data_IF_417648294140
#
_entry.id   IF_417648294140
#
_cell.length_a   1.000
_cell.length_b   1.000
_cell.length_c   1.000
_cell.angle_alpha   90.00
_cell.angle_beta   90.00
_cell.angle_gamma   90.00
#
_symmetry.space_group_name_H-M   'P 1'
#
loop_
_entity.id
_entity.type
_entity.pdbx_description
1 polymer ?
#
# COMPACT_ATOMS: atom_id res chain seq x y z
N UNK A 1 6.06 37.59 -30.69
CA UNK A 1 6.34 36.66 -30.13
C UNK A 1 7.18 35.89 -28.78
N UNK A 2 7.93 36.58 -28.23
CA UNK A 2 8.56 36.41 -27.33
C UNK A 2 8.04 37.05 -26.29
N UNK A 3 8.02 38.72 -26.55
CA UNK A 3 7.26 39.75 -26.09
C UNK A 3 5.72 38.93 -25.17
N UNK A 4 5.07 38.34 -26.39
CA UNK A 4 3.89 37.99 -25.93
C UNK A 4 4.12 36.74 -24.67
N UNK A 5 5.25 35.91 -25.11
CA UNK A 5 5.08 35.03 -24.02
C UNK A 5 5.36 35.22 -22.56
N UNK A 6 6.35 36.33 -22.30
CA UNK A 6 6.54 37.09 -21.12
C UNK A 6 5.13 37.68 -20.18
N UNK A 7 4.26 37.71 -21.07
CA UNK A 7 2.70 38.18 -20.32
C UNK A 7 2.23 36.96 -20.13
N UNK A 8 2.04 36.33 -20.88
CA UNK A 8 0.93 35.05 -21.04
C UNK A 8 1.55 33.81 -20.51
N UNK A 9 2.75 33.41 -20.02
CA UNK A 9 3.38 32.86 -19.32
C UNK A 9 2.93 33.18 -17.55
N UNK A 10 3.56 34.10 -17.05
CA UNK A 10 3.34 34.03 -15.65
C UNK A 10 1.94 34.35 -15.52
N UNK A 11 1.05 34.62 -16.08
CA UNK A 11 -0.67 34.63 -16.08
C UNK A 11 -1.00 32.86 -15.74
N UNK A 12 -0.63 32.34 -16.72
CA UNK A 12 -1.12 31.18 -17.04
C UNK A 12 -0.49 30.26 -15.78
N UNK A 13 0.62 30.63 -15.02
CA UNK A 13 1.13 30.04 -14.04
C UNK A 13 0.23 30.48 -12.82
N UNK A 14 0.08 31.90 -12.82
CA UNK A 14 -0.99 32.55 -12.44
C UNK A 14 -2.04 31.61 -12.08
N UNK A 15 -3.12 31.11 -12.71
CA UNK A 15 -3.96 30.77 -12.92
C UNK A 15 -4.23 29.78 -12.38
N UNK A 16 -2.96 28.56 -13.05
CA UNK A 16 -3.12 27.31 -12.28
C UNK A 16 -2.16 27.00 -11.39
N UNK A 17 -2.23 27.88 -10.38
CA UNK A 17 -1.65 27.85 -9.18
C UNK A 17 -2.21 26.36 -8.29
N UNK A 18 -3.60 26.93 -8.29
CA UNK A 18 -4.39 25.75 -7.61
C UNK A 18 -4.71 24.52 -8.00
N UNK A 19 -4.54 24.52 -9.31
CA UNK A 19 -5.06 22.54 -9.58
C UNK A 19 -3.96 22.06 -9.67
N UNK A 20 -2.87 21.95 -9.04
CA UNK A 20 -2.01 21.08 -8.77
C UNK A 20 -0.94 21.28 -7.63
N UNK A 21 -1.32 20.49 -6.10
CA UNK A 21 0.06 20.67 -5.64
C UNK A 21 1.45 21.24 -5.63
N UNK A 22 2.33 21.96 -5.77
CA UNK A 22 3.29 22.67 -5.88
C UNK A 22 4.32 22.06 -5.64
N UNK A 23 4.86 21.41 -6.15
CA UNK A 23 6.19 20.19 -5.72
C UNK A 23 7.35 21.56 -4.68
N UNK A 24 7.10 20.58 -3.42
CA UNK A 24 8.27 21.61 -2.38
C UNK A 24 9.31 22.03 -2.96
N UNK A 25 9.78 21.48 -3.71
CA UNK A 25 11.30 21.99 -4.35
C UNK A 25 11.35 23.17 -5.29
N UNK A 26 10.11 23.49 -6.17
CA UNK A 26 9.92 24.32 -7.36
C UNK A 26 10.83 25.41 -6.94
N UNK A 27 10.69 26.29 -5.67
CA UNK A 27 11.06 27.73 -4.97
C UNK A 27 12.17 27.60 -4.94
N UNK A 28 13.68 26.49 -4.22
CA UNK A 28 14.34 26.49 -4.18
C UNK A 28 15.63 26.42 -5.58
N UNK A 29 14.97 25.67 -6.42
CA UNK A 29 15.39 25.31 -7.83
C UNK A 29 15.26 26.59 -8.77
N UNK A 30 13.95 27.27 -8.46
CA UNK A 30 13.89 28.58 -8.89
C UNK A 30 14.96 29.40 -8.79
N UNK A 31 15.35 29.94 -7.73
CA UNK A 31 15.91 30.32 -7.16
C UNK A 31 17.37 30.35 -7.55
N UNK A 32 17.75 29.53 -7.51
CA UNK A 32 19.44 28.68 -8.51
C UNK A 32 19.03 28.81 -9.51
N UNK A 33 18.26 28.71 -10.92
CA UNK A 33 17.74 29.01 -12.09
C UNK A 33 18.39 30.60 -12.02
N UNK A 34 17.35 31.40 -11.54
CA UNK A 34 17.53 33.02 -11.02
C UNK A 34 19.09 33.34 -10.99
N UNK A 35 19.83 32.75 -9.98
CA UNK A 35 21.02 33.45 -9.99
C UNK A 35 22.19 32.61 -11.27
N UNK A 36 21.81 31.50 -11.54
CA UNK A 36 22.39 31.30 -12.99
C UNK A 36 22.57 31.73 -13.82
N UNK A 37 21.23 32.67 -14.30
CA UNK A 37 21.15 33.57 -14.97
C UNK A 37 21.44 34.85 -14.94
N UNK A 38 21.42 34.97 -13.73
CA UNK A 38 22.30 36.25 -13.55
C UNK A 38 23.55 36.70 -13.57
N UNK A 39 24.39 34.92 -13.07
CA UNK A 39 25.83 34.70 -13.45
C UNK A 39 25.93 34.79 -14.95
N UNK A 40 25.44 34.44 -15.58
CA UNK A 40 25.95 34.25 -16.81
C UNK A 40 25.92 35.42 -17.44
N UNK A 41 24.71 36.35 -16.92
CA UNK A 41 24.05 37.46 -17.98
C UNK A 41 25.32 38.74 -17.71
N UNK A 42 25.56 38.78 -16.19
CA UNK A 42 26.74 39.30 -15.37
C UNK A 42 27.96 39.30 -16.20
N UNK A 43 28.53 37.85 -16.40
CA UNK A 43 29.58 37.20 -17.73
C UNK A 43 29.54 37.94 -18.76
N UNK A 44 28.36 38.35 -19.93
CA UNK A 44 27.89 38.07 -21.03
C UNK A 44 28.41 39.98 -20.86
N UNK A 45 28.44 40.71 -20.17
CA UNK A 45 28.04 42.14 -20.32
C UNK A 45 29.36 42.55 -20.37
N UNK A 46 30.82 41.68 -19.53
CA UNK A 46 32.35 41.54 -20.02
C UNK A 46 32.80 41.73 -21.20
N UNK A 47 33.71 43.10 -21.43
CA UNK A 47 34.34 43.47 -22.57
C UNK A 47 34.94 41.53 -23.34
N UNK A 48 33.98 41.62 -24.41
CA UNK A 48 34.43 40.13 -24.79
C UNK A 48 34.30 40.23 -26.02
N UNK A 49 34.92 39.37 -27.12
CA UNK A 49 34.77 38.94 -28.70
C UNK A 49 33.77 38.63 -29.43
N UNK A 50 33.11 39.22 -29.96
CA UNK A 50 31.78 38.99 -30.09
C UNK A 50 31.71 36.86 -30.21
N UNK A 51 32.59 36.24 -30.78
CA UNK A 51 31.83 34.74 -30.46
C UNK A 51 32.24 34.43 -29.15
N UNK A 52 32.82 34.75 -28.22
CA UNK A 52 32.56 34.54 -26.51
C UNK A 52 31.41 35.15 -26.00
N UNK A 53 31.17 36.42 -26.61
CA UNK A 53 29.68 37.03 -26.01
C UNK A 53 28.63 35.75 -26.65
N UNK A 54 28.19 35.76 -27.50
CA UNK A 54 27.27 34.70 -28.69
C UNK A 54 27.44 33.73 -27.75
N UNK A 55 28.30 32.37 -27.33
CA UNK A 55 28.48 31.41 -26.75
C UNK A 55 27.97 31.87 -25.06
N UNK A 56 28.58 32.33 -24.54
CA UNK A 56 27.90 32.84 -23.45
C UNK A 56 26.35 33.44 -23.41
N UNK A 57 25.73 34.16 -24.26
CA UNK A 57 24.14 33.70 -24.45
C UNK A 57 23.48 33.08 -24.78
N UNK A 58 24.10 32.12 -25.28
CA UNK A 58 23.29 30.89 -25.74
C UNK A 58 23.47 30.01 -24.37
N UNK A 59 24.14 30.11 -23.96
CA UNK A 59 24.17 29.46 -22.34
C UNK A 59 23.15 29.40 -21.57
N UNK A 60 22.55 30.63 -21.57
CA UNK A 60 21.29 31.79 -21.07
C UNK A 60 19.88 30.21 -21.43
N UNK A 61 20.01 29.54 -21.94
CA UNK A 61 19.48 28.48 -22.35
C UNK A 61 19.16 26.78 -21.39
N UNK A 62 20.36 26.78 -20.61
CA UNK A 62 20.97 25.88 -19.63
C UNK A 62 19.76 26.23 -18.42
N UNK A 63 19.90 26.66 -17.82
CA UNK A 63 19.06 26.93 -16.77
C UNK A 63 17.35 26.61 -16.89
N UNK A 64 17.25 27.30 -18.30
CA UNK A 64 15.57 26.47 -18.66
C UNK A 64 15.47 25.72 -18.80
N UNK A 65 16.28 24.86 -19.76
CA UNK A 65 16.52 23.30 -19.89
C UNK A 65 15.90 22.45 -18.47
N UNK A 66 17.38 23.04 -17.86
CA UNK A 66 17.02 22.27 -16.42
C UNK A 66 15.82 22.19 -16.01
N UNK A 67 15.29 23.16 -15.64
CA UNK A 67 14.39 23.68 -15.11
C UNK A 67 12.73 22.70 -15.40
N UNK A 68 12.66 22.75 -16.93
CA UNK A 68 12.03 22.17 -18.00
C UNK A 68 12.28 20.92 -17.30
N UNK A 69 12.99 19.94 -17.20
CA UNK A 69 13.33 18.47 -17.03
C UNK A 69 13.05 18.36 -15.50
N UNK A 70 13.63 19.07 -14.62
CA UNK A 70 12.83 19.21 -13.10
C UNK A 70 11.51 18.98 -12.81
N UNK A 71 10.40 20.20 -13.78
CA UNK A 71 9.43 20.81 -13.88
C UNK A 71 8.32 20.57 -14.59
N UNK A 72 8.59 19.94 -15.75
CA UNK A 72 8.06 19.77 -16.70
C UNK A 72 7.55 21.24 -17.32
N UNK A 73 6.36 21.50 -17.92
CA UNK A 73 5.97 22.82 -18.50
C UNK A 73 6.11 23.95 -17.59
N UNK A 74 5.97 23.91 -16.28
CA UNK A 74 5.91 25.04 -15.02
C UNK A 74 7.55 25.57 -15.15
N UNK A 75 8.81 24.62 -15.58
CA UNK A 75 9.57 24.74 -15.38
C UNK A 75 10.28 25.45 -16.59
N UNK A 76 9.67 25.18 -17.92
CA UNK A 76 9.26 25.88 -19.17
C UNK A 76 9.41 27.30 -18.89
N UNK A 77 8.04 27.31 -18.63
CA UNK A 77 7.16 28.63 -18.50
C UNK A 77 8.62 29.52 -17.68
N UNK A 78 8.83 29.22 -16.43
CA UNK A 78 9.74 30.34 -15.82
C UNK A 78 11.09 30.41 -16.33
N UNK A 79 11.82 29.20 -16.60
CA UNK A 79 12.96 29.11 -17.19
C UNK A 79 13.46 30.27 -18.80
N UNK A 80 11.89 29.88 -19.42
CA UNK A 80 11.70 30.73 -20.72
C UNK A 80 11.80 32.30 -20.52
N UNK A 81 11.23 32.31 -19.49
CA UNK A 81 10.45 34.19 -19.19
C UNK A 81 12.30 34.55 -18.70
N UNK A 82 12.93 34.11 -17.89
CA UNK A 82 13.93 34.52 -17.65
C UNK A 82 15.29 34.64 -18.17
N UNK A 83 15.05 33.86 -19.20
CA UNK A 83 16.45 33.72 -20.33
C UNK A 83 15.77 34.69 -21.42
N UNK A 84 14.41 34.74 -21.61
CA UNK A 84 13.91 36.17 -22.46
C UNK A 84 14.04 37.73 -21.69
N UNK A 85 14.20 37.78 -20.05
CA UNK A 85 13.90 39.24 -19.34
C UNK A 85 15.49 39.55 -19.93
N UNK A 86 16.52 38.15 -19.27
CA UNK A 86 18.25 38.09 -19.44
C UNK A 86 18.54 39.21 -20.72
N UNK A 87 17.96 38.62 -21.70
CA UNK A 87 18.28 38.69 -23.24
C UNK A 87 17.72 39.84 -23.63
N UNK A 88 16.73 40.64 -23.18
CA UNK A 88 16.16 41.83 -23.11
C UNK A 88 16.68 43.56 -22.79
N UNK A 89 17.54 42.30 -21.15
CA UNK A 89 18.49 43.73 -20.24
C UNK A 89 19.53 43.59 -21.86
N UNK A 90 20.42 42.87 -22.15
CA UNK A 90 21.28 42.89 -23.05
C UNK A 90 21.20 43.41 -24.20
N UNK A 91 19.75 43.67 -24.77
CA UNK A 91 19.63 44.44 -25.93
C UNK A 91 19.71 45.87 -25.47
N UNK A 92 19.23 46.76 -24.61
CA UNK A 92 19.00 48.07 -24.23
C UNK A 92 20.60 48.26 -23.85
N UNK A 93 21.56 47.62 -23.52
CA UNK A 93 22.95 48.19 -23.63
C UNK A 93 23.96 48.58 -25.04
N UNK A 94 23.47 48.68 -26.15
CA UNK A 94 23.71 48.57 -27.38
C UNK A 94 24.06 50.00 -27.79
N UNK A 95 23.14 50.94 -26.61
CA UNK A 95 23.34 52.36 -26.75
C UNK A 95 23.06 53.46 -27.90
N UNK A 96 22.51 52.55 -29.51
CA UNK A 96 22.53 53.33 -30.15
C UNK A 96 20.93 52.98 -30.98
N UNK A 97 20.47 53.95 -30.83
CA UNK A 97 18.94 53.68 -31.31
C UNK A 97 18.54 53.07 -33.00
N UNK A 98 18.35 52.36 -33.29
CA UNK A 98 18.75 51.98 -34.94
C UNK A 98 19.39 50.84 -35.27
N UNK A 99 20.58 50.80 -34.80
CA UNK A 99 21.67 49.90 -34.76
C UNK A 99 21.36 48.51 -34.72
N UNK A 100 21.14 47.94 -35.82
CA UNK A 100 20.90 46.43 -36.03
C UNK A 100 22.10 45.43 -35.50
N UNK A 101 21.87 44.91 -34.52
CA UNK A 101 22.60 43.68 -33.48
C UNK A 101 22.20 42.62 -34.27
N UNK A 102 23.16 41.87 -35.12
CA UNK A 102 22.77 40.90 -36.18
C UNK A 102 22.83 39.27 -35.14
N UNK A 103 23.84 39.76 -33.86
CA UNK A 103 24.14 38.34 -32.52
C UNK A 103 23.13 38.37 -31.87
N UNK A 104 22.42 39.59 -31.68
CA UNK A 104 21.05 40.04 -30.45
C UNK A 104 19.81 39.39 -31.67
N UNK A 105 19.44 39.31 -32.90
CA UNK A 105 18.85 38.60 -33.29
C UNK A 105 18.87 36.99 -33.40
N UNK A 106 20.16 36.71 -33.70
CA UNK A 106 20.54 34.92 -34.39
C UNK A 106 20.38 34.47 -32.66
N UNK A 107 20.41 35.30 -31.45
CA UNK A 107 20.09 34.62 -29.83
C UNK A 107 18.88 34.41 -30.42
N UNK A 108 17.71 35.72 -30.72
CA UNK A 108 16.69 35.98 -30.00
C UNK A 108 15.70 34.43 -30.89
N UNK A 109 16.01 34.15 -32.72
CA UNK A 109 15.82 33.31 -33.05
C UNK A 109 15.76 31.60 -32.19
N UNK A 110 16.96 31.79 -31.69
CA UNK A 110 17.22 30.47 -31.24
C UNK A 110 16.55 30.23 -30.17
N UNK A 111 16.50 31.23 -29.09
CA UNK A 111 15.50 31.18 -27.50
C UNK A 111 14.34 31.33 -28.19
N UNK A 112 13.71 31.41 -29.51
CA UNK A 112 12.36 31.77 -29.69
C UNK A 112 12.02 30.06 -29.92
N UNK A 113 12.67 29.80 -31.19
CA UNK A 113 12.70 27.78 -31.36
C UNK A 113 13.01 27.23 -30.24
N UNK A 114 14.17 27.22 -29.30
CA UNK A 114 14.27 26.35 -28.27
C UNK A 114 13.03 26.82 -27.28
N UNK A 115 12.44 27.65 -26.66
CA UNK A 115 11.53 28.28 -26.14
C UNK A 115 9.97 26.93 -26.36
N UNK A 116 9.83 26.93 -27.85
CA UNK A 116 8.94 26.27 -28.38
C UNK A 116 9.41 24.60 -27.96
N UNK A 117 10.12 24.48 -28.49
CA UNK A 117 10.27 22.86 -27.85
C UNK A 117 10.63 22.28 -26.63
N UNK A 118 11.01 23.35 -25.73
CA UNK A 118 10.93 23.07 -23.97
C UNK A 118 9.86 23.18 -23.87
N UNK A 119 8.54 23.65 -24.70
CA UNK A 119 7.36 23.85 -23.51
C UNK A 119 6.58 22.21 -24.14
N UNK A 120 6.70 22.01 -25.55
CA UNK A 120 6.40 20.42 -26.19
C UNK A 120 6.78 19.36 -25.65
N UNK A 121 8.11 19.75 -24.93
CA UNK A 121 8.96 18.57 -24.08
C UNK A 121 8.13 19.03 -22.61
N UNK A 122 8.26 20.06 -21.98
CA UNK A 122 7.85 20.23 -20.97
C UNK A 122 6.15 19.94 -20.36
N UNK A 123 5.04 19.98 -21.59
CA UNK A 123 3.81 19.68 -21.57
C UNK A 123 3.77 17.58 -21.53
N UNK A 124 4.75 17.23 -22.74
CA UNK A 124 4.95 15.72 -22.75
C UNK A 124 5.47 15.54 -21.10
N UNK A 125 6.41 16.06 -20.35
CA UNK A 125 7.06 15.17 -19.00
C UNK A 125 5.66 15.24 -18.19
N UNK A 126 5.33 16.75 -17.97
CA UNK A 126 3.99 16.71 -17.42
C UNK A 126 2.71 15.99 -17.86
N UNK A 127 2.57 15.54 -18.35
CA UNK A 127 1.14 14.18 -18.72
C UNK A 127 1.98 13.07 -18.19
N UNK A 128 3.08 12.89 -18.60
CA UNK A 128 3.54 11.99 -18.07
C UNK A 128 3.66 11.38 -16.94
N UNK A 129 3.94 12.12 -16.17
CA UNK A 129 4.14 12.58 -14.98
C UNK A 129 2.96 12.36 -14.07
N UNK A 130 1.64 12.69 -14.94
CA UNK A 130 0.30 13.03 -14.22
C UNK A 130 -0.63 11.71 -14.70
N UNK A 131 -0.16 11.09 -15.40
CA UNK A 131 -0.44 9.44 -15.99
C UNK A 131 0.04 8.78 -14.99
N UNK A 132 1.09 8.25 -14.21
CA UNK A 132 1.72 7.70 -13.27
C UNK A 132 1.45 7.86 -12.03
N UNK A 133 1.17 9.48 -11.86
CA UNK A 133 0.25 9.33 -10.28
C UNK A 133 -0.91 8.98 -10.24
N UNK A 134 -1.91 9.11 -11.12
CA UNK A 134 -3.08 8.37 -11.65
C UNK A 134 -3.48 7.23 -11.81
N UNK A 135 -2.16 6.39 -12.10
CA UNK A 135 -2.07 5.26 -12.20
C UNK A 135 -1.35 4.60 -10.44
N UNK A 136 -0.30 5.21 -9.81
CA UNK A 136 -0.56 5.07 -8.46
C UNK A 136 -1.24 5.01 -7.77
N UNK A 137 -1.98 6.27 -7.71
CA UNK A 137 -3.56 6.19 -6.76
C UNK A 137 -4.74 5.31 -7.08
N UNK A 138 -5.21 4.96 -8.10
CA UNK A 138 -5.66 4.13 -8.55
C UNK A 138 -5.57 2.66 -7.74
N UNK A 139 -3.81 2.33 -7.69
CA UNK A 139 -3.38 1.14 -7.26
C UNK A 139 -3.85 1.29 -5.67
N UNK A 140 -2.94 2.35 -5.18
CA UNK A 140 -3.57 2.47 -3.86
C UNK A 140 -4.85 2.51 -2.94
N UNK A 141 -5.73 3.03 -4.13
CA UNK A 141 -7.45 3.28 -3.84
C UNK A 141 -8.11 1.68 -3.93
N UNK A 142 -7.32 0.81 -4.65
CA UNK A 142 -7.90 -0.43 -5.27
C UNK A 142 -7.25 -1.59 -4.13
N UNK A 143 -6.04 -1.16 -3.59
CA UNK A 143 -5.48 -1.82 -2.76
C UNK A 143 -6.55 -1.95 -1.05
N UNK A 144 -6.83 -0.39 -1.16
CA UNK A 144 -7.81 0.04 0.09
C UNK A 144 -8.96 -0.50 -0.03
N UNK A 145 -9.68 -0.21 -0.81
CA UNK A 145 -10.81 -1.02 -0.74
C UNK A 145 -10.51 -2.58 -0.76
N UNK A 146 -10.09 -3.09 -1.36
CA UNK A 146 -9.83 -4.68 -1.35
C UNK A 146 -9.45 -5.08 0.23
N UNK A 147 -8.84 -4.27 0.93
CA UNK A 147 -8.26 -4.33 2.65
C UNK A 147 -9.76 -3.89 3.28
N UNK A 148 -10.59 -3.00 2.95
CA UNK A 148 -12.19 -2.75 3.39
C UNK A 148 -12.99 -4.14 3.60
N UNK A 149 -12.70 -4.67 2.26
CA UNK A 149 -13.38 -5.62 1.68
C UNK A 149 -13.80 -6.90 2.42
N UNK A 150 -12.10 -7.36 2.54
CA UNK A 150 -11.60 -8.64 3.60
C UNK A 150 -11.86 -8.12 4.71
N UNK A 151 -11.66 -6.70 5.49
CA UNK A 151 -12.07 -7.00 6.77
C UNK A 151 -13.84 -7.03 6.78
N UNK A 152 -15.01 -6.29 6.14
CA UNK A 152 -15.81 -6.34 6.07
C UNK A 152 -16.11 -8.05 6.21
N UNK A 153 -15.85 -8.89 5.35
CA UNK A 153 -16.33 -9.65 5.19
C UNK A 153 -15.86 -10.81 6.55
N UNK A 154 -14.45 -10.58 6.90
CA UNK A 154 -14.15 -11.20 8.14
C UNK A 154 -15.48 -10.78 9.73
N UNK A 155 -15.39 -9.05 9.66
CA UNK A 155 -16.65 -8.95 10.12
C UNK A 155 -17.89 -9.70 10.48
N UNK A 156 -18.48 -10.18 9.16
CA UNK A 156 -19.72 -10.85 8.49
C UNK A 156 -19.77 -12.27 9.02
N UNK A 157 -18.52 -12.97 9.36
CA UNK A 157 -18.32 -13.59 9.15
C UNK A 157 -18.11 -14.27 10.52
N UNK A 158 -17.80 -13.27 11.41
CA UNK A 158 -17.80 -13.28 13.02
C UNK A 158 -19.21 -13.03 13.53
N UNK A 159 -19.71 -12.49 13.08
CA UNK A 159 -21.38 -11.65 13.06
C UNK A 159 -21.81 -13.61 13.08
N UNK A 160 -21.70 -14.15 12.26
CA UNK A 160 -22.56 -15.75 11.69
C UNK A 160 -22.20 -16.13 12.78
N UNK A 161 -20.51 -16.80 13.00
CA UNK A 161 -20.15 -17.61 13.85
C UNK A 161 -20.51 -17.48 15.31
N UNK A 162 -21.05 -16.12 16.04
CA UNK A 162 -21.65 -16.27 16.83
C UNK A 162 -23.19 -16.35 17.22
N UNK A 163 -23.62 -15.83 15.91
CA UNK A 163 -25.28 -16.67 15.91
C UNK A 163 -24.96 -18.18 15.87
N UNK A 164 -24.49 -19.24 14.90
CA UNK A 164 -24.15 -20.92 15.31
C UNK A 164 -23.71 -21.33 16.82
N UNK A 165 -22.60 -20.17 17.36
CA UNK A 165 -22.44 -20.71 18.79
C UNK A 165 -23.40 -20.49 19.52
N UNK A 166 -24.51 -19.36 19.84
CA UNK A 166 -25.59 -19.25 20.24
C UNK A 166 -26.59 -20.52 19.88
N UNK A 167 -27.34 -20.71 18.46
CA UNK A 167 -28.10 -22.04 18.38
C UNK A 167 -27.54 -22.97 18.81
N UNK A 168 -25.86 -23.31 18.99
CA UNK A 168 -25.60 -24.35 19.38
C UNK A 168 -25.87 -24.94 21.11
N UNK A 169 -25.64 -23.25 21.84
CA UNK A 169 -26.18 -23.53 23.34
C UNK A 169 -27.46 -23.32 23.62
N UNK A 170 -28.43 -23.41 22.63
CA UNK A 170 -30.14 -22.85 22.47
C UNK A 170 -29.93 -24.90 22.15
N UNK A 171 -29.73 -25.53 21.05
CA UNK A 171 -29.56 -27.18 21.20
C UNK A 171 -29.38 -28.06 22.24
N UNK A 172 -27.82 -27.56 22.46
CA UNK A 172 -28.06 -28.11 23.95
C UNK A 172 -28.65 -28.37 25.11
N UNK A 173 -29.36 -27.11 25.35
CA UNK A 173 -30.36 -27.04 26.37
C UNK A 173 -31.67 -27.59 25.80
N UNK A 174 -32.13 -27.70 24.80
CA UNK A 174 -33.24 -28.76 23.87
C UNK A 174 -32.85 -29.75 24.43
N UNK A 175 -31.45 -30.20 23.69
CA UNK A 175 -31.32 -31.85 24.22
C UNK A 175 -31.42 -32.33 25.64
N UNK A 176 -30.76 -31.34 26.54
CA UNK A 176 -30.95 -31.82 28.33
C UNK A 176 -32.50 -31.51 28.91
N UNK A 177 -33.35 -30.89 27.69
CA UNK A 177 -34.39 -31.64 28.49
C UNK A 177 -35.46 -32.94 27.79
N UNK A 178 -34.72 -33.04 26.82
CA UNK A 178 -35.14 -34.19 26.18
C UNK A 178 -34.56 -35.50 26.51
N UNK A 179 -33.61 -35.16 26.87
CA UNK A 179 -33.01 -36.16 27.87
C UNK A 179 -33.50 -36.71 29.12
N UNK A 180 -33.78 -35.01 29.53
CA UNK A 180 -34.44 -35.48 31.35
C UNK A 180 -35.68 -36.36 31.24
N UNK A 181 -36.36 -35.63 30.08
CA UNK A 181 -37.73 -36.51 29.80
C UNK A 181 -37.88 -37.81 29.93
N UNK A 182 -37.37 -38.59 28.82
CA UNK A 182 -37.15 -39.51 27.73
C UNK A 182 -36.30 -40.56 29.19
N UNK A 183 -35.62 -39.72 30.32
CA UNK A 183 -35.12 -40.94 31.52
C UNK A 183 -36.23 -40.43 32.45
N UNK A 184 -37.04 -39.55 32.88
CA UNK A 184 -37.96 -40.08 33.80
C UNK A 184 -39.13 -40.94 33.39
N UNK A 185 -39.23 -41.08 31.65
CA UNK A 185 -40.29 -42.18 31.61
C UNK A 185 -39.67 -43.68 31.41
N UNK A 186 -38.52 -44.50 31.54
CA UNK A 186 -37.53 -45.08 31.72
C UNK A 186 -37.30 -45.54 30.36
N UNK A 187 -37.31 -44.72 29.56
CA UNK A 187 -36.52 -44.81 27.87
C UNK A 187 -34.69 -44.41 27.96
N UNK A 188 -34.24 -45.30 28.93
CA UNK A 188 -32.68 -45.30 29.25
C UNK A 188 -31.90 -45.17 28.02
N UNK A 189 -32.05 -46.37 26.57
CA UNK A 189 -31.36 -46.51 25.84
C UNK A 189 -31.69 -45.36 25.10
N UNK A 190 -32.84 -44.85 25.10
CA UNK A 190 -33.05 -43.52 23.81
C UNK A 190 -32.40 -42.11 24.37
N UNK A 191 -32.06 -41.91 25.40
CA UNK A 191 -31.49 -41.20 26.59
C UNK A 191 -30.18 -41.38 25.80
N UNK A 192 -29.31 -42.28 26.10
CA UNK A 192 -27.60 -42.42 25.84
C UNK A 192 -27.48 -42.27 24.22
N UNK A 193 -28.26 -42.95 23.54
CA UNK A 193 -28.04 -42.92 21.96
C UNK A 193 -28.18 -40.97 21.85
N UNK A 194 -29.74 -40.49 22.32
CA UNK A 194 -29.40 -39.19 21.83
C UNK A 194 -27.75 -38.16 22.39
N UNK A 195 -27.46 -38.40 23.90
CA UNK A 195 -26.21 -37.79 24.32
C UNK A 195 -25.05 -38.65 23.60
N UNK A 196 -24.99 -39.52 23.11
CA UNK A 196 -23.87 -39.66 22.15
C UNK A 196 -23.96 -38.94 20.63
N UNK A 197 -25.25 -38.85 20.37
CA UNK A 197 -25.39 -38.51 18.80
C UNK A 197 -25.31 -37.23 18.99
N UNK A 198 -25.52 -36.53 20.18
CA UNK A 198 -25.24 -35.00 20.81
C UNK A 198 -24.29 -34.64 20.94
N UNK A 199 -23.50 -35.61 21.35
CA UNK A 199 -21.95 -35.07 21.53
C UNK A 199 -21.02 -34.99 20.19
N UNK A 200 -21.28 -35.91 19.50
CA UNK A 200 -20.28 -36.28 18.50
C UNK A 200 -20.66 -34.90 17.43
N UNK A 201 -22.49 -34.42 17.15
CA UNK A 201 -22.77 -33.21 16.26
C UNK A 201 -22.00 -32.05 16.97
N UNK A 202 -22.44 -31.59 18.25
CA UNK A 202 -21.45 -30.57 19.34
C UNK A 202 -19.78 -30.37 18.86
N UNK A 203 -19.34 -32.10 18.80
CA UNK A 203 -18.03 -31.91 18.38
C UNK A 203 -17.55 -31.40 16.88
N UNK A 204 -18.11 -31.97 16.01
CA UNK A 204 -18.25 -31.67 14.64
C UNK A 204 -18.75 -29.99 14.14
N UNK A 205 -19.58 -29.20 14.87
CA UNK A 205 -20.01 -28.14 14.67
C UNK A 205 -18.86 -27.06 15.52
N UNK A 206 -18.19 -27.92 16.57
CA UNK A 206 -17.14 -26.38 16.96
C UNK A 206 -15.63 -26.93 16.26
N UNK A 207 -15.66 -28.13 15.67
CA UNK A 207 -14.43 -28.28 15.01
C UNK A 207 -14.85 -27.02 13.68
N UNK A 208 -15.85 -27.27 13.05
CA UNK A 208 -16.30 -26.12 11.81
C UNK A 208 -16.23 -24.96 12.29
N UNK A 209 -16.59 -24.65 13.03
CA UNK A 209 -16.55 -23.11 13.32
C UNK A 209 -15.62 -22.27 13.80
N UNK A 210 -14.87 -23.42 14.60
CA UNK A 210 -13.28 -22.85 14.53
C UNK A 210 -12.01 -23.46 13.19
N UNK A 211 -12.81 -23.62 12.14
CA UNK A 211 -12.01 -23.58 11.07
C UNK A 211 -12.44 -22.54 10.70
N UNK A 212 -13.53 -22.19 9.94
CA UNK A 212 -14.20 -21.06 9.97
C UNK A 212 -13.81 -19.36 10.43
N UNK A 213 -13.64 -19.48 11.68
CA UNK A 213 -13.08 -18.57 12.82
C UNK A 213 -12.91 -18.76 13.68
N UNK A 214 -11.22 -18.90 14.46
CA UNK A 214 -11.39 -19.55 15.62
C UNK A 214 -11.38 -18.22 16.60
N UNK A 215 -12.59 -17.88 17.49
CA UNK A 215 -12.87 -16.83 18.52
C UNK A 215 -11.68 -16.68 19.27
N UNK A 216 -11.00 -17.79 19.70
CA UNK A 216 -9.69 -18.09 20.46
C UNK A 216 -8.96 -17.12 20.42
N UNK A 217 -8.56 -16.41 18.88
CA UNK A 217 -7.70 -15.29 18.52
C UNK A 217 -7.93 -14.62 19.37
N UNK A 218 -9.05 -13.98 19.64
CA UNK A 218 -9.65 -12.54 20.69
C UNK A 218 -9.00 -12.55 21.93
N UNK A 219 -9.71 -14.02 22.38
CA UNK A 219 -8.85 -13.93 24.12
C UNK A 219 -7.63 -14.49 24.29
N UNK A 220 -6.68 -15.38 23.83
CA UNK A 220 -5.73 -16.56 23.31
C UNK A 220 -4.86 -15.53 22.70
N UNK A 221 -4.89 -14.85 21.34
CA UNK A 221 -4.04 -14.56 20.19
C UNK A 221 -3.82 -15.44 19.39
N UNK A 222 -3.44 -14.99 18.12
CA UNK A 222 -2.87 -16.01 16.70
C UNK A 222 -2.22 -17.27 17.31
N UNK A 223 -0.85 -17.29 18.42
CA UNK A 223 -0.24 -18.20 18.37
C UNK A 223 -0.82 -19.17 19.11
N UNK A 224 -1.65 -18.94 20.14
CA UNK A 224 -2.67 -20.15 21.23
C UNK A 224 -3.19 -21.08 19.67
N UNK A 225 -3.91 -20.62 18.72
CA UNK A 225 -5.00 -20.78 17.81
C UNK A 225 -3.50 -21.89 17.06
N UNK A 226 -2.63 -21.22 16.76
CA UNK A 226 -1.23 -22.14 15.82
C UNK A 226 -1.02 -23.51 16.50
N UNK A 227 -1.67 -23.65 17.86
CA UNK A 227 -0.90 -24.74 18.58
C UNK A 227 -2.29 -25.79 18.82
N UNK A 228 -3.63 -25.21 18.53
CA UNK A 228 -4.50 -25.59 18.68
C UNK A 228 -4.69 -27.22 17.47
N UNK A 229 -5.61 -27.93 18.02
CA UNK A 229 -5.84 -29.34 17.39
C UNK A 229 -6.68 -28.51 16.16
N UNK A 230 -7.85 -27.76 16.48
CA UNK A 230 -8.68 -26.82 15.40
C UNK A 230 -7.88 -26.57 13.88
N UNK A 231 -6.58 -25.81 14.21
CA UNK A 231 -5.85 -25.39 13.17
C UNK A 231 -5.26 -26.47 12.76
N UNK A 232 -5.10 -27.13 12.70
CA UNK A 232 -4.32 -28.29 12.23
C UNK A 232 -5.21 -29.53 11.69
N UNK A 233 -6.56 -29.99 12.16
CA UNK A 233 -7.49 -30.32 11.40
C UNK A 233 -8.49 -29.73 10.15
N UNK A 234 -8.46 -28.29 10.40
CA UNK A 234 -8.78 -27.55 9.25
C UNK A 234 -7.75 -27.24 8.23
N UNK A 235 -6.58 -27.42 8.13
CA UNK A 235 -5.56 -27.36 7.25
C UNK A 235 -5.11 -28.82 6.86
N UNK A 236 -5.94 -30.16 7.22
CA UNK A 236 -5.52 -31.71 6.90
C UNK A 236 -4.28 -32.14 6.66
N UNK A 237 -3.51 -31.57 7.91
CA UNK A 237 -1.97 -31.82 8.04
C UNK A 237 -1.72 -31.26 9.17
N UNK A 238 -0.26 -32.82 9.62
CA UNK A 238 0.00 -31.99 11.13
C UNK A 238 0.81 -30.98 11.07
N UNK A 239 0.28 -29.54 11.79
CA UNK A 239 1.15 -28.98 12.25
C UNK A 239 2.03 -28.65 13.13
N UNK A 240 3.38 -28.31 13.27
CA UNK A 240 4.60 -28.18 13.93
C UNK A 240 4.95 -26.30 14.69
N UNK A 241 4.21 -25.62 15.04
CA UNK A 241 4.78 -24.18 15.32
C UNK A 241 6.29 -24.44 16.40
N UNK A 242 7.57 -24.54 15.44
CA UNK A 242 8.56 -24.50 15.95
C UNK A 242 8.81 -23.21 16.77
N UNK A 243 8.64 -22.70 16.30
CA UNK A 243 9.71 -21.14 16.60
C UNK A 243 8.33 -20.10 16.56
N UNK A 244 7.45 -20.13 18.10
CA UNK A 244 6.48 -18.59 18.00
C UNK A 244 7.44 -17.53 18.29
N UNK A 245 7.74 -16.54 18.22
CA UNK A 245 8.26 -15.34 18.91
C UNK A 245 7.81 -14.10 19.02
N UNK A 246 7.62 -13.38 20.15
CA UNK A 246 6.77 -12.28 20.83
C UNK A 246 5.47 -12.14 20.95
N UNK A 247 4.89 -11.47 21.51
CA UNK A 247 3.59 -11.37 21.70
C UNK A 247 2.61 -10.81 20.44
N UNK A 248 1.56 -11.57 20.03
CA UNK A 248 0.61 -11.46 19.09
C UNK A 248 -0.12 -10.85 19.51
N UNK A 249 -0.53 -10.20 20.68
CA UNK A 249 -1.63 -9.96 21.50
C UNK A 249 -1.38 -8.05 21.46
N UNK A 250 -0.13 -7.62 20.93
CA UNK A 250 0.28 -6.32 20.58
C UNK A 250 0.15 -6.05 19.56
N UNK A 251 -0.73 -6.88 18.55
CA UNK A 251 -1.26 -6.45 17.05
C UNK A 251 -3.22 -6.72 17.54
N UNK A 252 -3.62 -5.78 16.48
CA UNK A 252 -4.65 -6.03 16.46
C UNK A 252 -5.53 -7.43 15.84
N UNK A 253 -6.52 -7.65 16.38
CA UNK A 253 -7.60 -8.52 16.35
C UNK A 253 -7.50 -9.00 14.72
N UNK A 254 -7.62 -7.58 13.62
CA UNK A 254 -7.94 -7.95 12.38
C UNK A 254 -6.55 -8.19 11.64
N UNK A 255 -5.55 -7.74 11.85
CA UNK A 255 -4.20 -8.34 11.67
C UNK A 255 -4.04 -9.78 12.33
N UNK A 256 -4.03 -10.40 13.16
CA UNK A 256 -3.90 -11.31 13.65
C UNK A 256 -4.74 -12.78 13.12
N UNK A 257 -6.13 -11.83 12.75
CA UNK A 257 -7.29 -12.80 11.32
C UNK A 257 -6.51 -12.80 10.91
N UNK A 258 -5.88 -11.90 9.62
CA UNK A 258 -5.40 -11.85 8.11
C UNK A 258 -4.14 -12.42 8.28
N UNK A 259 -3.55 -12.99 9.05
CA UNK A 259 -2.40 -13.58 9.19
C UNK A 259 -2.74 -15.26 9.42
N UNK A 260 -3.62 -15.83 10.21
CA UNK A 260 -4.41 -16.44 9.80
C UNK A 260 -4.84 -17.49 8.89
N UNK A 261 -5.41 -16.29 8.23
CA UNK A 261 -6.02 -16.90 6.75
C UNK A 261 -4.66 -16.83 6.01
N UNK A 262 -4.04 -15.75 5.64
CA UNK A 262 -2.68 -16.15 4.62
C UNK A 262 -1.78 -17.42 5.42
N UNK A 263 -1.56 -17.45 6.03
CA UNK A 263 -1.01 -19.02 6.91
C UNK A 263 -2.37 -20.31 6.40
N UNK A 264 -3.34 -19.93 6.46
CA UNK A 264 -3.83 -21.39 6.17
C UNK A 264 -4.04 -21.26 4.05
N UNK A 265 -4.20 -20.44 4.00
CA UNK A 265 -3.85 -20.16 2.41
C UNK A 265 -2.24 -20.57 2.31
N UNK A 266 -1.24 -20.20 2.46
CA UNK A 266 -0.29 -20.59 2.86
C UNK A 266 0.18 -21.85 2.15
N UNK A 267 -0.51 -22.89 3.44
CA UNK A 267 -0.17 -24.56 3.33
C UNK A 267 -1.09 -25.16 2.34
N UNK A 268 -1.91 -24.44 1.77
CA UNK A 268 -2.58 -24.91 0.72
C UNK A 268 -1.42 -24.50 -0.87
N UNK A 269 -1.01 -23.73 -0.30
CA UNK A 269 -0.04 -23.41 -2.08
C UNK A 269 1.02 -24.68 -1.51
N UNK A 270 1.32 -24.92 -0.42
CA UNK A 270 2.67 -25.75 -0.24
C UNK A 270 2.25 -27.39 -1.06
N UNK A 271 3.41 -27.87 -1.35
CA UNK A 271 3.20 -29.54 -1.89
C UNK A 271 2.90 -29.80 -0.44
N UNK A 272 2.00 -30.92 -0.61
CA UNK A 272 1.43 -32.17 0.12
C UNK A 272 2.42 -32.77 1.12
N UNK A 273 2.40 -32.87 2.28
CA UNK A 273 3.16 -32.88 3.03
C UNK A 273 2.81 -33.24 4.59
N UNK A 274 2.97 -34.61 4.90
CA UNK A 274 2.81 -35.09 5.92
C UNK A 274 2.65 -34.22 7.27
N UNK A 275 3.60 -33.25 7.37
CA UNK A 275 4.29 -32.23 8.68
C UNK A 275 4.25 -30.58 7.68
N UNK A 276 3.73 -29.75 8.43
CA UNK A 276 3.88 -28.64 8.00
C UNK A 276 4.50 -28.08 9.42
N UNK A 277 5.86 -27.15 8.98
CA UNK A 277 6.20 -26.62 9.91
C UNK A 277 5.89 -25.27 10.04
N UNK A 278 5.66 -24.38 11.28
CA UNK A 278 5.42 -23.04 11.14
C UNK A 278 6.35 -22.01 11.99
N UNK A 279 6.88 -21.16 11.66
CA UNK A 279 7.63 -20.29 12.47
C UNK A 279 7.27 -18.70 12.50
N UNK A 280 6.48 -18.12 13.35
CA UNK A 280 6.45 -16.98 13.36
C UNK A 280 7.01 -15.81 14.35
N UNK A 281 6.95 -14.79 14.10
CA UNK A 281 7.45 -13.81 14.67
C UNK A 281 6.84 -12.45 14.75
N UNK A 282 6.57 -11.93 15.90
CA UNK A 282 6.16 -10.10 16.12
C UNK A 282 7.35 -9.51 16.41
N UNK A 283 7.45 -8.09 15.76
CA UNK A 283 8.78 -7.24 15.55
C UNK A 283 8.21 -6.14 14.43
N UNK A 284 9.13 -5.37 14.86
CA UNK A 284 9.16 -3.76 13.78
C UNK A 284 9.71 -4.24 12.66
N UNK A 285 9.56 -3.62 11.66
CA UNK A 285 10.54 -4.03 10.32
C UNK A 285 10.24 -2.59 9.65
N UNK A 286 11.04 -1.94 9.87
CA UNK A 286 11.13 -0.43 9.11
C UNK A 286 10.39 0.53 9.70
N UNK A 287 10.55 -0.01 10.89
CA UNK A 287 8.97 0.82 11.95
C UNK A 287 8.26 0.63 11.62
N UNK A 288 7.41 -0.31 10.96
CA UNK A 288 6.06 -0.72 11.41
C UNK A 288 5.90 -1.49 11.81
N UNK A 289 4.81 -1.55 12.80
CA UNK A 289 4.88 -3.20 13.85
C UNK A 289 4.48 -4.16 12.98
N UNK A 290 4.63 -5.18 13.03
CA UNK A 290 3.73 -6.54 11.90
C UNK A 290 4.27 -7.92 12.27
N UNK A 291 4.23 -9.19 11.77
CA UNK A 291 4.31 -10.43 11.88
C UNK A 291 4.64 -10.93 10.70
N UNK A 292 5.90 -11.35 10.86
CA UNK A 292 6.73 -12.34 10.17
C UNK A 292 6.17 -14.07 10.02
N UNK A 293 5.88 -14.31 9.19
CA UNK A 293 5.56 -16.01 9.26
C UNK A 293 6.44 -16.88 7.83
N UNK A 294 6.78 -18.18 8.01
CA UNK A 294 7.33 -18.85 7.18
C UNK A 294 7.14 -20.35 7.38
N UNK A 295 6.62 -20.61 6.34
CA UNK A 295 5.71 -22.21 6.60
C UNK A 295 6.65 -22.82 5.41
N UNK A 296 6.76 -24.67 5.85
CA UNK A 296 7.74 -25.08 5.30
C UNK A 296 6.86 -26.92 5.20
N UNK A 297 7.03 -27.53 4.53
CA UNK A 297 6.80 -28.91 4.48
C UNK A 297 7.84 -29.80 4.77
N UNK A 298 7.70 -30.67 6.05
CA UNK A 298 8.75 -31.77 6.20
C UNK A 298 9.04 -32.68 4.86
N UNK A 299 9.86 -32.83 3.84
CA UNK A 299 10.02 -33.58 3.00
C UNK A 299 8.98 -33.44 2.07
N UNK A 300 9.00 -32.51 1.05
CA UNK A 300 7.45 -32.37 0.42
C UNK A 300 7.87 -33.58 -0.55
N UNK A 301 6.58 -34.24 -0.67
CA UNK A 301 6.74 -35.25 -2.24
C UNK A 301 7.37 -34.60 -3.68
N UNK A 302 8.13 -34.68 -3.96
CA UNK A 302 8.59 -34.42 -5.42
C UNK A 302 7.57 -34.15 -6.64
N UNK A 303 6.07 -34.12 -6.43
CA UNK A 303 5.07 -33.80 -7.30
C UNK A 303 5.18 -32.24 -7.90
N UNK A 304 5.34 -32.12 -9.39
CA UNK A 304 5.09 -30.37 -9.85
C UNK A 304 4.35 -29.58 -9.07
N UNK A 305 4.20 -28.51 -8.55
CA UNK A 305 3.24 -27.82 -8.64
C UNK A 305 2.49 -27.80 -9.48
N UNK A 306 0.67 -27.94 -8.75
CA UNK A 306 -0.37 -27.93 -9.79
C UNK A 306 -0.29 -26.53 -10.02
N UNK A 307 -1.28 -26.05 -11.06
CA UNK A 307 -1.50 -24.96 -11.61
C UNK A 307 -2.55 -24.19 -10.63
N UNK A 308 -3.17 -25.17 -9.99
CA UNK A 308 -3.98 -24.44 -8.84
C UNK A 308 -3.28 -23.75 -7.81
N UNK A 309 -1.85 -24.29 -7.54
CA UNK A 309 -1.34 -24.06 -6.65
C UNK A 309 0.02 -22.69 -6.83
N UNK A 310 -0.13 -22.18 -8.02
CA UNK A 310 0.40 -20.65 -8.89
C UNK A 310 -0.79 -19.71 -8.57
N UNK A 311 -1.95 -20.37 -9.07
CA UNK A 311 -3.25 -19.50 -8.46
C UNK A 311 -3.81 -18.99 -7.45
N UNK A 312 -3.45 -20.00 -6.44
CA UNK A 312 -3.66 -19.53 -5.01
C UNK A 312 -2.42 -18.46 -4.41
N UNK A 313 -1.24 -18.78 -5.04
CA UNK A 313 -0.12 -18.14 -4.99
C UNK A 313 -0.05 -16.46 -5.39
N UNK A 314 -1.00 -16.47 -6.38
CA UNK A 314 -0.82 -15.03 -6.81
C UNK A 314 -1.69 -14.57 -5.65
N UNK A 315 -2.91 -15.17 -5.38
CA UNK A 315 -4.13 -14.84 -4.52
C UNK A 315 -3.90 -14.71 -3.33
N UNK A 316 -2.70 -15.52 -2.61
CA UNK A 316 -1.81 -15.23 -1.55
C UNK A 316 -1.54 -14.23 -0.95
N UNK A 317 -0.60 -13.58 -2.18
CA UNK A 317 0.64 -12.51 -2.60
C UNK A 317 -0.72 -11.50 -2.25
N UNK A 318 -1.43 -10.89 -3.26
CA UNK A 318 -2.55 -10.41 -3.31
C UNK A 318 -3.15 -9.79 -2.31
N UNK A 319 -3.85 -10.85 -1.41
CA UNK A 319 -4.23 -10.52 -0.04
C UNK A 319 -2.97 -9.80 1.18
N UNK A 320 -1.85 -10.83 0.87
CA UNK A 320 -0.60 -10.35 1.75
C UNK A 320 -0.68 -8.76 1.70
N UNK A 321 -0.71 -8.47 0.19
CA UNK A 321 -0.37 -6.82 -0.15
C UNK A 321 -1.54 -5.94 0.60
N UNK A 322 -2.34 -6.60 -0.15
CA UNK A 322 -3.53 -5.75 0.38
C UNK A 322 -3.53 -5.02 1.80
N UNK A 323 -2.89 -6.07 2.78
CA UNK A 323 -2.61 -5.81 4.16
C UNK A 323 -1.14 -4.86 4.23
N UNK A 324 -0.43 -4.53 3.07
CA UNK A 324 0.71 -3.58 3.45
C UNK A 324 1.89 -4.57 3.60
N UNK A 325 1.41 -5.74 3.65
CA UNK A 325 2.93 -6.90 3.70
C UNK A 325 3.56 -7.30 2.45
N UNK A 326 4.22 -8.32 2.37
CA UNK A 326 4.91 -9.07 1.55
C UNK A 326 5.21 -9.94 1.37
N UNK A 327 5.02 -11.04 0.59
CA UNK A 327 5.19 -12.70 0.11
C UNK A 327 5.90 -12.62 -0.95
N UNK A 328 6.82 -13.67 -0.11
CA UNK A 328 8.13 -14.64 -1.36
C UNK A 328 7.94 -16.29 -1.12
N UNK A 329 7.74 -16.89 -2.01
CA UNK A 329 8.04 -17.89 -2.50
C UNK A 329 9.33 -18.50 -2.67
N UNK A 330 10.13 -19.66 -1.88
CA UNK A 330 11.40 -20.08 -2.14
C UNK A 330 11.03 -21.32 -2.84
N UNK A 331 12.33 -21.80 -3.65
CA UNK A 331 12.44 -22.80 -4.72
C UNK A 331 12.53 -23.80 -3.71
N UNK A 332 12.78 -24.06 -2.24
CA UNK A 332 13.04 -25.02 -1.55
C UNK A 332 11.62 -25.55 -1.04
N UNK A 333 9.94 -24.67 -1.48
CA UNK A 333 8.95 -25.86 -0.93
C UNK A 333 8.66 -24.99 0.38
N UNK A 334 9.13 -23.57 0.44
CA UNK A 334 8.94 -22.67 1.53
C UNK A 334 8.20 -21.21 1.16
N UNK A 335 7.11 -21.53 1.90
CA UNK A 335 6.59 -19.79 2.28
C UNK A 335 6.52 -19.00 3.07
N UNK A 336 7.43 -17.86 2.55
CA UNK A 336 7.30 -16.67 4.03
C UNK A 336 6.91 -15.04 3.47
N UNK A 337 6.31 -14.83 4.30
CA UNK A 337 5.12 -13.74 4.30
C UNK A 337 5.19 -12.72 5.22
N UNK A 338 5.64 -11.47 5.58
CA UNK A 338 5.34 -10.20 6.44
C UNK A 338 4.09 -9.72 6.18
N UNK A 339 3.26 -9.35 6.98
CA UNK A 339 1.91 -8.11 7.78
C UNK A 339 2.32 -7.44 8.39
N UNK A 340 2.17 -5.93 8.24
CA UNK A 340 2.01 -5.01 8.82
C UNK A 340 0.80 -4.02 9.34
N UNK A 341 0.64 -3.92 10.32
CA UNK A 341 -0.31 -2.69 10.68
C UNK A 341 0.00 -1.26 10.25
N UNK A 342 -1.10 -0.71 9.84
CA UNK A 342 -1.42 0.20 9.12
C UNK A 342 -0.92 1.36 9.83
N UNK A 343 -0.15 2.43 9.72
CA UNK A 343 0.06 3.54 10.25
C UNK A 343 -0.95 4.36 10.30
N UNK A 344 -1.90 4.24 11.79
CA UNK A 344 -2.64 5.10 11.85
C UNK A 344 -4.34 4.66 12.34
N UNK A 345 -4.28 3.24 12.51
CA UNK A 345 -4.90 2.78 12.49
C UNK A 345 -5.58 2.06 13.70
N UNK A 346 -4.87 2.81 14.87
CA UNK A 346 -4.83 2.60 16.67
C UNK A 346 -6.32 3.12 16.69
N UNK A 347 -7.41 3.45 16.09
CA UNK A 347 -8.74 4.28 17.04
C UNK A 347 -9.76 3.60 16.31
N UNK A 348 -9.73 2.41 15.33
CA UNK A 348 -10.95 1.74 14.76
C UNK A 348 -11.45 0.92 15.18
N UNK A 349 -10.72 0.16 16.19
CA UNK A 349 -10.65 -1.41 16.93
C UNK A 349 -10.74 -1.32 17.95
N UNK A 350 -10.92 0.21 19.07
CA UNK A 350 -11.62 -0.24 20.28
C UNK A 350 -12.95 -0.22 20.08
N UNK A 351 -13.05 -1.71 20.69
CA UNK A 351 -14.11 -1.86 21.47
C UNK A 351 -14.86 -1.01 22.07
N UNK A 352 -15.86 -0.20 22.27
CA UNK A 352 -16.29 0.12 23.33
C UNK A 352 -17.35 -1.25 24.06
N UNK A 353 -16.18 -1.57 25.01
CA UNK A 353 -17.20 -2.24 26.03
C UNK A 353 -18.57 -1.53 26.46
N UNK A 354 -19.14 -2.14 26.18
CA UNK A 354 -20.80 -2.03 26.79
C UNK A 354 -20.56 -1.51 28.18
N UNK A 355 -20.54 -0.15 28.63
CA UNK A 355 -20.74 0.21 29.85
C UNK A 355 -21.68 -0.56 30.97
N UNK A 356 -21.44 -1.98 31.67
CA UNK A 356 -22.08 -2.78 31.83
C UNK A 356 -22.44 -2.01 33.34
N UNK A 357 -23.75 -1.13 33.13
CA UNK A 357 -24.12 -0.62 34.10
C UNK A 357 -24.83 -1.80 35.26
N UNK A 358 -23.80 -1.45 36.26
CA UNK A 358 -24.24 -1.97 37.68
C UNK A 358 -25.66 -1.03 38.18
N UNK A 359 -27.23 -1.47 37.35
CA UNK A 359 -28.39 -1.28 38.97
C UNK A 359 -27.97 -1.99 39.67
N UNK A 360 -27.63 -1.57 40.94
CA UNK A 360 -27.81 -1.70 42.54
C UNK A 360 -29.33 -1.78 42.75
N UNK A 361 -30.18 -3.17 42.66
CA UNK A 361 -31.45 -3.16 43.16
C UNK A 361 -31.12 -3.10 44.49
N UNK A 362 -31.66 -1.63 44.99
CA UNK A 362 -32.43 -1.51 45.94
C UNK A 362 -34.20 -2.35 46.43
#
# INVERSE_FOLDING_TARGET
>A
YLGMLMVVLPVLLWMRRHDEETPSRLTPHCALAVLATALIFALATLPQSNVARLGLMSLLIVPAVLLTWLHGWRGAAIGVVLANTALAFSLRNTGVLGAYDSIGFVVQVMLATTATGLFVLGARISSTLAEVRLRLRGEQQALDTAKLSYLWAERELREHVIEYVDIEVQMNRLRRDIESHLKSRGQHEAAMRMIRTGSIQSKMLHEYINALYPLEIETHGLYHVFRSPGFASSSHTEIHPVMLRGNPMQLSVGLQLAVYRCTQQAIACLPPAKRHTIKARVGKLRGLQGIAVSIYGDKPESKPASRTALENTAELSSRVRSYGGTCRRHHTGKISFFVSEPTGTRSIFRYDEPAVTTRECL
#
